data_IF_150008740493
#
_entry.id   IF_150008740493
#
_cell.length_a   1.000
_cell.length_b   1.000
_cell.length_c   1.000
_cell.angle_alpha   90.00
_cell.angle_beta   90.00
_cell.angle_gamma   90.00
#
_symmetry.space_group_name_H-M   'P 1'
#
loop_
_entity.id
_entity.type
_entity.pdbx_description
1 polymer ?
#
# COMPACT_ATOMS: atom_id res chain seq x y z
N UNK A 1 -9.17 1.47 -6.99
CA UNK A 1 -9.93 0.89 -7.53
C UNK A 1 -9.71 -0.64 -7.33
N UNK A 2 -8.47 -0.83 -8.48
CA UNK A 2 -8.86 -2.48 -8.16
C UNK A 2 -9.08 -3.57 -6.98
N UNK A 3 -8.46 -2.59 -5.71
CA UNK A 3 -8.67 -3.89 -4.02
C UNK A 3 -10.18 -3.46 -3.57
N UNK A 4 -10.65 -2.09 -4.21
CA UNK A 4 -12.06 -2.00 -3.60
C UNK A 4 -13.73 -2.41 -4.21
N UNK A 5 -12.85 -3.20 -5.92
CA UNK A 5 -14.34 -3.24 -6.74
C UNK A 5 -14.41 -4.69 -6.49
N UNK A 6 -15.88 -5.27 -6.88
CA UNK A 6 -15.84 -6.69 -6.73
C UNK A 6 -15.58 -7.17 -8.27
N UNK A 7 -15.66 -8.28 -8.43
CA UNK A 7 -15.45 -9.36 -9.75
C UNK A 7 -16.50 -9.29 -10.81
N UNK A 8 -15.63 -7.95 -11.95
CA UNK A 8 -17.08 -8.51 -13.37
C UNK A 8 -17.50 -9.57 -13.74
N UNK A 9 -18.52 -9.39 -14.24
CA UNK A 9 -19.02 -10.60 -14.98
C UNK A 9 -18.73 -11.06 -16.33
N UNK A 10 -17.48 -10.28 -16.62
CA UNK A 10 -16.35 -11.03 -17.84
C UNK A 10 -15.61 -10.25 -17.86
N UNK A 11 -14.36 -11.07 -18.36
CA UNK A 11 -12.98 -10.13 -18.68
C UNK A 11 -12.86 -8.88 -19.45
N UNK A 12 -13.98 -8.21 -19.62
CA UNK A 12 -13.88 -6.82 -20.91
C UNK A 12 -13.51 -5.85 -20.08
N UNK A 13 -13.17 -4.67 -21.12
CA UNK A 13 -12.91 -3.46 -20.81
C UNK A 13 -13.76 -2.57 -20.04
N UNK A 14 -15.29 -2.97 -20.41
CA UNK A 14 -16.40 -2.31 -20.10
C UNK A 14 -16.59 -2.78 -19.14
N UNK A 15 -16.87 -4.19 -18.42
CA UNK A 15 -17.03 -4.97 -16.86
C UNK A 15 -16.29 -4.55 -16.05
N UNK A 16 -14.82 -4.30 -16.65
CA UNK A 16 -14.06 -3.89 -15.68
C UNK A 16 -14.11 -2.40 -15.69
N UNK A 17 -13.81 -1.13 -16.37
CA UNK A 17 -14.37 -0.03 -15.92
C UNK A 17 -15.75 0.35 -15.38
N UNK A 18 -16.60 -0.41 -15.31
CA UNK A 18 -17.96 -0.63 -14.55
C UNK A 18 -17.88 -1.05 -13.13
N UNK A 19 -17.09 -2.36 -13.06
CA UNK A 19 -16.60 -2.36 -11.58
C UNK A 19 -15.79 -0.69 -10.67
N UNK A 20 -14.94 -0.60 -11.23
CA UNK A 20 -13.75 0.53 -10.54
C UNK A 20 -14.92 1.68 -10.91
N UNK A 21 -15.99 1.81 -11.16
CA UNK A 21 -16.75 3.00 -11.37
C UNK A 21 -17.78 3.31 -9.84
N UNK A 22 -18.04 1.92 -9.82
CA UNK A 22 -19.09 1.49 -8.51
C UNK A 22 -18.03 1.97 -6.96
N UNK A 23 -16.95 1.68 -7.16
CA UNK A 23 -16.16 1.90 -6.14
C UNK A 23 -15.47 3.62 -5.81
N UNK A 24 -15.44 3.84 -7.24
CA UNK A 24 -15.12 5.27 -7.56
C UNK A 24 -16.40 6.06 -6.71
N UNK A 25 -17.91 6.10 -6.64
CA UNK A 25 -18.73 6.65 -6.33
C UNK A 25 -19.01 6.73 -5.20
N UNK A 26 -18.50 5.25 -4.40
CA UNK A 26 -18.57 4.47 -3.25
C UNK A 26 -17.37 5.54 -2.41
N UNK A 27 -16.28 6.15 -2.57
CA UNK A 27 -15.06 6.93 -2.09
C UNK A 27 -15.93 8.02 -1.48
N UNK A 28 -15.31 7.68 0.20
CA UNK A 28 -15.88 9.09 1.39
C UNK A 28 -14.03 9.70 1.63
N UNK A 29 -14.63 10.88 1.95
CA UNK A 29 -13.16 11.48 2.20
C UNK A 29 -13.84 12.14 3.70
N UNK A 30 -12.59 12.49 4.56
CA UNK A 30 -12.67 12.97 5.84
C UNK A 30 -13.65 14.15 5.86
N UNK A 31 -14.45 14.79 6.59
CA UNK A 31 -14.90 15.99 6.73
C UNK A 31 -14.46 16.54 7.80
N UNK A 32 -13.64 17.58 8.62
CA UNK A 32 -12.92 18.23 7.05
C UNK A 32 -11.75 17.48 6.50
N UNK A 33 -11.44 17.66 5.49
CA UNK A 33 -10.87 16.92 4.41
C UNK A 33 -8.95 17.16 5.41
N UNK A 34 -8.99 17.98 6.04
CA UNK A 34 -7.68 18.43 6.88
C UNK A 34 -7.06 17.08 7.79
N UNK A 35 -8.29 16.67 8.53
CA UNK A 35 -8.44 15.48 9.54
C UNK A 35 -7.81 14.62 8.86
N UNK A 36 -8.10 14.33 7.41
CA UNK A 36 -7.34 12.99 6.52
C UNK A 36 -6.55 12.91 5.34
N UNK A 37 -6.16 14.36 5.29
CA UNK A 37 -5.36 14.26 3.59
C UNK A 37 -3.83 15.54 4.29
N UNK A 38 -2.68 15.05 3.56
CA UNK A 38 -1.83 15.55 4.06
C UNK A 38 -0.98 15.85 2.83
N UNK A 39 -0.12 16.74 2.43
CA UNK A 39 0.18 17.40 0.96
C UNK A 39 1.77 18.18 1.80
N UNK A 40 3.10 17.88 0.73
CA UNK A 40 3.92 18.27 0.92
C UNK A 40 4.86 18.59 -0.30
N UNK A 41 6.04 19.05 -0.39
CA UNK A 41 7.25 19.63 -1.24
C UNK A 41 8.59 19.00 -0.29
N UNK A 42 9.60 18.21 -1.16
CA UNK A 42 10.33 17.27 -0.72
C UNK A 42 11.37 19.04 -0.43
N UNK A 43 12.45 18.76 0.63
CA UNK A 43 13.50 19.62 0.69
C UNK A 43 14.73 19.53 0.32
N UNK A 44 15.96 20.05 0.00
CA UNK A 44 17.09 19.75 -0.04
C UNK A 44 17.29 18.53 0.61
N UNK A 45 18.43 17.36 0.14
CA UNK A 45 18.78 16.38 1.76
C UNK A 45 19.32 15.29 0.92
N UNK A 46 19.41 14.28 1.37
CA UNK A 46 19.66 13.01 0.56
C UNK A 46 19.20 12.10 0.34
N UNK A 47 20.10 11.21 -1.16
CA UNK A 47 18.75 10.43 -1.40
C UNK A 47 20.02 9.22 -2.17
N UNK A 48 20.18 7.89 -1.64
CA UNK A 48 21.07 6.84 -2.23
C UNK A 48 22.70 7.49 -2.08
N UNK A 49 22.78 8.19 -1.20
CA UNK A 49 24.05 8.39 -0.40
C UNK A 49 24.83 9.89 -1.53
N UNK A 50 23.82 10.42 -2.23
CA UNK A 50 23.58 11.66 -3.19
C UNK A 50 22.85 12.51 -2.77
N UNK A 51 23.11 13.78 -2.67
CA UNK A 51 22.95 15.44 -2.16
C UNK A 51 21.65 15.36 -3.51
N UNK A 52 20.62 15.83 -2.81
CA UNK A 52 19.82 16.34 -3.91
C UNK A 52 19.24 17.79 -3.25
N UNK A 53 18.55 18.04 -4.78
CA UNK A 53 18.48 19.77 -4.31
C UNK A 53 16.63 19.78 -3.81
N UNK A 54 16.15 20.21 -3.20
CA UNK A 54 14.43 20.61 -3.26
C UNK A 54 14.17 20.99 -4.52
N UNK A 55 12.38 20.48 -4.15
CA UNK A 55 11.66 21.14 -5.03
C UNK A 55 12.42 22.46 -5.94
N UNK A 56 11.72 23.45 -5.19
CA UNK A 56 11.31 24.93 -5.48
C UNK A 56 13.29 25.30 -5.42
N UNK A 57 14.42 24.32 -5.70
CA UNK A 57 15.70 24.24 -6.41
C UNK A 57 15.93 23.82 -7.63
N UNK A 58 14.88 23.37 -8.05
CA UNK A 58 15.03 22.33 -9.16
C UNK A 58 15.16 23.23 -10.63
N UNK A 59 15.23 22.75 -11.67
CA UNK A 59 15.99 23.39 -13.17
C UNK A 59 13.80 23.68 -13.49
N UNK A 60 13.81 24.92 -13.67
CA UNK A 60 12.50 25.34 -14.25
C UNK A 60 11.33 25.52 -13.36
N UNK A 61 11.58 25.22 -12.00
CA UNK A 61 10.67 25.56 -10.97
C UNK A 61 10.68 26.62 -10.80
N UNK A 62 9.23 27.54 -10.70
CA UNK A 62 9.00 28.49 -9.89
C UNK A 62 9.58 28.69 -8.26
N UNK A 63 10.24 29.56 -7.80
CA UNK A 63 10.70 29.43 -6.43
C UNK A 63 9.43 29.56 -5.44
N UNK A 64 8.59 30.19 -5.41
CA UNK A 64 6.89 30.02 -4.75
C UNK A 64 6.11 28.99 -5.38
N UNK A 65 6.50 27.99 -6.10
CA UNK A 65 5.82 26.80 -6.65
C UNK A 65 5.06 26.44 -5.66
N UNK A 66 3.86 26.20 -4.87
CA UNK A 66 2.99 25.53 -4.23
C UNK A 66 2.09 24.15 -4.66
N UNK A 67 2.96 23.53 -6.05
CA UNK A 67 2.48 21.87 -6.61
C UNK A 67 3.18 21.15 -5.64
N UNK A 68 2.26 20.34 -5.03
CA UNK A 68 2.36 19.03 -4.37
C UNK A 68 3.64 17.96 -4.59
N UNK A 69 4.58 17.52 -4.19
CA UNK A 69 5.72 16.82 -3.95
C UNK A 69 5.15 15.31 -3.44
N UNK A 70 4.50 15.63 -2.63
CA UNK A 70 4.19 14.46 -2.01
C UNK A 70 2.26 14.46 -1.27
N UNK A 71 1.36 13.67 -1.56
CA UNK A 71 0.16 13.58 -1.08
C UNK A 71 -0.39 12.17 -0.12
N UNK A 72 -1.07 12.24 1.04
CA UNK A 72 -1.38 11.16 1.24
C UNK A 72 -2.96 11.62 2.19
N UNK A 73 -3.67 10.24 1.34
CA UNK A 73 -4.83 10.51 2.47
C UNK A 73 -5.51 9.77 2.86
N UNK A 74 -6.67 9.41 3.23
CA UNK A 74 -7.19 8.43 4.35
C UNK A 74 -8.96 8.94 3.51
N UNK A 75 -9.38 7.60 3.16
CA UNK A 75 -10.35 7.33 2.33
C UNK A 75 -11.17 6.15 3.20
N UNK A 76 -12.33 6.21 3.21
CA UNK A 76 -13.56 4.87 3.17
C UNK A 76 -13.96 4.68 1.60
N UNK A 77 -14.70 3.26 1.52
CA UNK A 77 -15.26 3.19 0.72
C UNK A 77 -16.34 2.44 0.87
N UNK A 78 -17.59 3.51 0.63
CA UNK A 78 -18.94 2.82 1.35
C UNK A 78 -19.50 1.86 0.32
N UNK A 79 -18.99 0.34 0.69
CA UNK A 79 -19.66 -0.73 0.30
C UNK A 79 -20.12 -1.85 1.17
N UNK A 80 -20.31 -2.90 1.21
CA UNK A 80 -20.92 -3.91 1.86
C UNK A 80 -19.37 -4.84 2.16
N UNK A 81 -18.55 -4.76 1.50
CA UNK A 81 -17.01 -5.20 2.30
C UNK A 81 -16.33 -4.15 2.63
N UNK A 82 -16.37 -3.38 2.66
CA UNK A 82 -15.52 -2.36 3.01
C UNK A 82 -15.63 -1.35 4.08
N UNK A 83 -17.09 -0.82 4.13
CA UNK A 83 -17.40 -0.15 4.86
C UNK A 83 -16.86 -0.24 6.93
N UNK A 84 -16.47 1.17 6.85
CA UNK A 84 -15.46 1.29 8.05
C UNK A 84 -14.06 0.44 7.76
N UNK A 85 -13.74 0.05 6.92
CA UNK A 85 -12.20 -0.38 6.68
C UNK A 85 -11.39 1.05 6.21
N UNK A 86 -10.55 1.63 6.74
CA UNK A 86 -9.94 3.01 6.38
C UNK A 86 -8.80 2.44 5.30
N UNK A 87 -8.89 3.34 4.41
CA UNK A 87 -7.95 3.43 2.96
C UNK A 87 -6.97 4.32 2.94
N UNK A 88 -6.00 3.94 3.05
CA UNK A 88 -4.60 4.76 3.09
C UNK A 88 -3.75 4.96 1.90
N UNK A 89 -3.89 5.86 1.05
CA UNK A 89 -3.29 6.52 0.16
C UNK A 89 -2.13 7.40 0.59
N UNK A 90 -0.94 6.92 -0.62
CA UNK A 90 0.17 8.04 -0.71
C UNK A 90 0.73 8.04 -1.90
N UNK A 91 1.31 9.02 -2.51
CA UNK A 91 2.03 9.19 -3.30
C UNK A 91 3.18 10.30 -3.62
N UNK A 92 4.64 9.83 -3.96
CA UNK A 92 5.49 10.99 -3.62
C UNK A 92 6.34 10.81 -4.76
N UNK A 93 7.34 12.55 -4.91
CA UNK A 93 8.25 11.98 -5.68
C UNK A 93 9.49 11.92 -4.63
N UNK A 94 10.78 11.59 -5.51
CA UNK A 94 12.10 11.48 -4.23
C UNK A 94 11.65 10.93 -3.19
N UNK A 95 10.61 9.37 -3.25
CA UNK A 95 10.72 8.49 -1.81
C UNK A 95 12.29 7.85 -2.00
N UNK A 96 12.41 7.17 -0.82
CA UNK A 96 13.84 6.48 -0.28
C UNK A 96 13.58 5.14 -1.51
N UNK A 97 12.33 4.96 -1.66
CA UNK A 97 12.22 3.45 -2.87
C UNK A 97 11.27 3.67 -4.00
N UNK A 98 11.52 3.32 -5.06
CA UNK A 98 10.47 3.67 -6.06
C UNK A 98 9.70 2.23 -5.81
N UNK A 99 8.34 2.13 -5.48
CA UNK A 99 7.83 1.09 -5.61
C UNK A 99 6.03 1.73 -5.62
N UNK A 100 5.42 0.89 -6.35
CA UNK A 100 3.53 0.60 -5.99
C UNK A 100 3.35 -0.83 -5.36
N UNK A 101 2.54 -0.40 -4.52
CA UNK A 101 2.60 -1.74 -3.55
C UNK A 101 1.07 -1.58 -3.03
N UNK A 102 0.34 -2.37 -2.56
CA UNK A 102 -0.88 -2.56 -1.95
C UNK A 102 -0.26 -3.49 -0.50
N UNK A 103 -0.76 -2.61 0.80
CA UNK A 103 -0.56 -3.62 1.68
C UNK A 103 -2.37 -3.56 2.73
N UNK A 104 -2.10 -4.90 2.16
CA UNK A 104 -3.71 -5.19 3.12
C UNK A 104 -3.17 -5.57 4.79
N UNK A 105 -3.39 -4.84 5.72
CA UNK A 105 -3.18 -4.94 7.15
C UNK A 105 -4.57 -5.64 8.08
N UNK A 106 -4.22 -7.14 8.19
CA UNK A 106 -5.10 -7.52 8.96
C UNK A 106 -5.65 -7.51 10.03
N UNK A 107 -7.00 -7.64 10.81
CA UNK A 107 -7.28 -6.88 12.32
C UNK A 107 -6.23 -8.35 13.14
N UNK A 108 -6.01 -7.67 14.31
CA UNK A 108 -5.60 -8.57 15.32
C UNK A 108 -6.60 -9.76 15.43
N UNK A 109 -6.34 -10.67 16.05
CA UNK A 109 -7.52 -11.79 16.46
C UNK A 109 -7.50 -11.16 18.41
N UNK A 110 -8.92 -11.33 18.51
CA UNK A 110 -9.60 -10.55 19.27
C UNK A 110 -9.13 -11.51 20.51
N UNK A 111 -8.67 -12.69 20.80
CA UNK A 111 -7.87 -13.80 22.02
C UNK A 111 -6.81 -14.42 20.97
N UNK A 112 -5.46 -14.36 21.72
CA UNK A 112 -4.53 -15.01 21.41
C UNK A 112 -4.76 -16.22 22.45
N UNK A 113 -4.95 -17.32 22.36
CA UNK A 113 -4.44 -18.49 23.60
C UNK A 113 -3.33 -18.61 24.35
N UNK A 114 -2.58 -18.00 23.76
CA UNK A 114 -0.84 -18.01 24.37
C UNK A 114 -0.73 -16.66 24.96
N UNK A 115 -1.49 -15.88 25.50
CA UNK A 115 -1.33 -14.44 25.98
C UNK A 115 -0.06 -14.03 26.95
N UNK A 116 0.07 -15.23 27.42
CA UNK A 116 1.16 -15.33 28.90
C UNK A 116 2.50 -15.59 27.55
N UNK A 117 2.57 -15.90 26.69
CA UNK A 117 4.13 -15.73 25.64
C UNK A 117 4.38 -14.67 24.90
N UNK A 118 5.77 -14.33 24.80
CA UNK A 118 6.04 -12.97 23.74
C UNK A 118 5.68 -12.75 22.45
N UNK A 119 3.88 -12.88 22.42
CA UNK A 119 3.53 -12.67 21.24
C UNK A 119 2.52 -10.88 21.41
N UNK A 120 3.26 -10.27 22.90
CA UNK A 120 2.76 -9.22 22.86
C UNK A 120 3.58 -8.17 21.36
N UNK A 121 4.69 -8.63 21.30
CA UNK A 121 5.26 -8.08 19.95
C UNK A 121 4.94 -8.77 18.41
N UNK A 122 4.20 -9.13 18.29
CA UNK A 122 3.70 -9.86 17.14
C UNK A 122 2.96 -9.11 16.33
N UNK A 123 3.44 -8.53 15.01
CA UNK A 123 2.64 -7.77 14.32
C UNK A 123 1.54 -8.44 13.91
N UNK A 124 0.34 -7.39 13.41
CA UNK A 124 -0.99 -7.69 12.55
C UNK A 124 -0.26 -8.56 10.88
N UNK A 125 -0.93 -9.86 10.97
CA UNK A 125 -0.76 -10.45 9.63
C UNK A 125 -0.98 -9.25 8.73
N UNK A 126 0.11 -9.51 7.12
CA UNK A 126 -0.29 -8.60 6.61
C UNK A 126 0.05 -9.39 5.04
N UNK A 127 -1.19 -8.87 4.13
CA UNK A 127 -0.65 -8.89 2.45
C UNK A 127 -0.13 -8.48 1.85
N UNK A 128 0.97 -8.12 1.12
CA UNK A 128 1.69 -6.93 0.80
C UNK A 128 1.42 -7.66 -1.07
N UNK A 129 0.96 -6.78 -2.20
CA UNK A 129 0.99 -6.94 -3.68
C UNK A 129 1.95 -6.01 -4.21
N UNK A 130 2.94 -6.22 -4.61
CA UNK A 130 3.97 -5.58 -5.11
C UNK A 130 3.29 -5.61 -6.55
N UNK A 131 2.92 -4.08 -7.30
CA UNK A 131 2.82 -3.43 -8.78
C UNK A 131 4.26 -3.66 -9.30
N UNK A 132 5.42 -2.87 -8.93
CA UNK A 132 6.08 -2.16 -9.68
C UNK A 132 7.37 -1.93 -8.60
N UNK A 133 8.19 -2.16 -8.47
CA UNK A 133 9.01 -3.27 -9.67
C UNK A 133 8.91 -4.93 -8.90
N UNK A 134 9.70 -5.62 -9.58
CA UNK A 134 9.44 -6.97 -8.68
C UNK A 134 7.82 -7.25 -8.51
N UNK A 135 7.10 -7.86 -8.99
CA UNK A 135 5.85 -7.81 -8.90
C UNK A 135 5.81 -8.91 -8.57
N UNK A 136 4.98 -9.16 -7.34
CA UNK A 136 4.49 -10.24 -6.19
C UNK A 136 3.53 -10.50 -5.34
N UNK A 137 3.49 -11.39 -4.36
CA UNK A 137 2.88 -11.40 -2.90
C UNK A 137 3.41 -11.57 -1.79
N UNK A 138 4.01 -11.17 -0.88
CA UNK A 138 4.21 -11.39 0.60
C UNK A 138 3.44 -11.51 1.11
N UNK A 139 3.15 -12.76 1.96
CA UNK A 139 2.39 -12.95 3.66
C UNK A 139 3.07 -12.87 4.25
N UNK A 140 2.74 -11.66 4.91
CA UNK A 140 3.79 -11.78 6.41
C UNK A 140 2.87 -12.59 7.63
N UNK A 141 2.73 -13.21 8.39
CA UNK A 141 2.27 -13.68 9.74
C UNK A 141 3.41 -14.27 10.92
N UNK A 142 2.63 -14.69 11.88
CA UNK A 142 3.23 -15.05 13.00
C UNK A 142 3.50 -16.71 13.14
N UNK A 143 4.40 -16.80 13.04
CA UNK A 143 4.41 -18.98 13.30
C UNK A 143 5.03 -19.37 14.26
N UNK A 144 4.48 -20.54 14.88
CA UNK A 144 5.69 -20.86 16.10
C UNK A 144 7.06 -21.44 15.76
N UNK A 145 7.79 -21.47 16.45
CA UNK A 145 9.34 -21.59 16.12
C UNK A 145 9.40 -23.49 16.73
N UNK A 146 9.75 -24.38 16.05
CA UNK A 146 9.90 -25.08 15.87
C UNK A 146 10.83 -25.95 17.55
N UNK A 147 10.12 -25.90 18.17
CA UNK A 147 10.66 -26.33 19.68
C UNK A 147 9.55 -27.35 20.52
N UNK A 148 9.84 -27.05 22.16
CA UNK A 148 9.38 -27.48 22.83
C UNK A 148 8.70 -26.32 23.34
N UNK A 149 9.34 -25.07 23.25
CA UNK A 149 9.43 -23.96 23.82
C UNK A 149 7.51 -23.32 22.76
N UNK A 150 6.97 -22.49 23.71
CA UNK A 150 6.00 -21.74 22.78
C UNK A 150 6.44 -20.85 22.47
N UNK A 151 7.17 -20.25 21.64
CA UNK A 151 7.88 -19.15 20.71
C UNK A 151 6.58 -18.70 19.62
N UNK A 152 6.43 -17.47 19.25
CA UNK A 152 5.82 -17.45 17.49
C UNK A 152 6.57 -16.34 17.30
N UNK A 153 7.10 -16.58 16.06
CA UNK A 153 7.94 -15.06 15.23
C UNK A 153 7.00 -14.82 13.90
N UNK A 154 6.86 -13.47 13.56
CA UNK A 154 6.55 -13.32 12.33
C UNK A 154 7.79 -13.77 11.14
N UNK A 155 6.98 -14.22 10.09
CA UNK A 155 7.69 -15.09 9.00
C UNK A 155 6.82 -14.41 7.86
N UNK A 156 7.61 -15.05 6.48
CA UNK A 156 7.26 -14.04 5.21
C UNK A 156 6.96 -15.65 4.08
N UNK A 157 6.21 -15.60 3.53
CA UNK A 157 5.87 -16.41 2.28
C UNK A 157 6.01 -15.36 0.98
N UNK A 158 6.90 -15.41 0.34
CA UNK A 158 6.80 -14.70 -0.97
C UNK A 158 6.39 -15.42 -2.19
N UNK A 159 5.82 -14.48 -3.29
CA UNK A 159 5.86 -15.44 -4.29
C UNK A 159 6.39 -14.19 -5.37
N UNK A 160 7.35 -14.44 -6.54
CA UNK A 160 7.87 -13.26 -7.49
C UNK A 160 7.65 -13.85 -8.55
N UNK A 161 7.16 -12.95 -9.36
CA UNK A 161 6.63 -13.34 -10.81
C UNK A 161 7.75 -13.42 -11.81
N UNK A 162 8.72 -13.08 -11.58
CA UNK A 162 9.93 -12.77 -12.47
C UNK A 162 10.71 -14.21 -12.05
N UNK A 163 10.59 -14.66 -10.98
CA UNK A 163 11.40 -16.34 -10.25
C UNK A 163 10.24 -17.75 -10.78
N UNK A 164 9.31 -17.06 -11.09
CA UNK A 164 8.31 -18.14 -11.18
C UNK A 164 7.76 -18.26 -12.68
N UNK A 165 7.87 -17.15 -13.45
CA UNK A 165 7.80 -17.12 -15.33
C UNK A 165 9.26 -16.33 -15.90
N UNK A 166 9.13 -16.93 -17.03
CA UNK A 166 10.59 -16.29 -17.58
C UNK A 166 10.12 -15.13 -18.87
N UNK A 167 9.02 -15.17 -18.78
CA UNK A 167 7.83 -13.94 -19.61
C UNK A 167 8.01 -12.59 -18.83
N UNK A 168 8.67 -11.17 -19.11
CA UNK A 168 8.28 -10.14 -18.72
C UNK A 168 7.36 -9.69 -19.29
N UNK A 169 6.54 -9.04 -18.16
CA UNK A 169 4.84 -8.37 -18.20
C UNK A 169 5.26 -6.96 -18.98
N UNK A 170 4.05 -6.63 -19.72
CA UNK A 170 4.58 -5.36 -20.68
C UNK A 170 4.22 -4.39 -18.93
N UNK A 171 5.07 -3.41 -19.01
CA UNK A 171 4.25 -2.35 -17.70
C UNK A 171 3.29 -1.75 -17.68
N UNK A 172 2.02 -2.10 -16.98
CA UNK A 172 1.19 -1.84 -16.44
C UNK A 172 0.64 -0.35 -16.69
N UNK A 173 1.39 0.23 -17.77
CA UNK A 173 0.48 1.68 -18.03
C UNK A 173 1.05 1.93 -19.61
N UNK A 174 1.25 0.92 -20.15
CA UNK A 174 1.17 1.01 -21.57
C UNK A 174 -0.08 0.81 -22.54
#
# INVERSE_FOLDING_TARGET
ALVGMEEPVEFTADAIRTEKLKVLRAITLPDPLADGAVRGQYTQGWLAGERVAGYRQEKDVPPDSRTETYAAVRLGVETRRWAGVPFYLRAGKRLPRRVTEISIIFKKAPHLPFSKTDTEELGSNQLVIRVQPDEGVTLKFGSKVPGSQMEVRDVAMDFLYGESFTESSPEAYE
#
